data_IF_309001524871
#
_entry.id   IF_309001524871
#
_cell.length_a   1.000
_cell.length_b   1.000
_cell.length_c   1.000
_cell.angle_alpha   90.00
_cell.angle_beta   90.00
_cell.angle_gamma   90.00
#
_symmetry.space_group_name_H-M   'P 1'
#
loop_
_entity.id
_entity.type
_entity.pdbx_description
1 polymer ?
#
# COMPACT_ATOMS: atom_id res chain seq x y z
N UNK A 1 9.88 13.39 14.80
CA UNK A 1 10.63 13.56 13.22
C UNK A 1 9.87 12.58 12.47
N UNK A 2 8.83 13.17 11.92
CA UNK A 2 8.25 12.38 10.72
C UNK A 2 9.53 12.43 9.44
N UNK A 3 10.12 11.05 9.74
CA UNK A 3 10.69 10.90 8.15
C UNK A 3 10.01 10.02 6.82
N UNK A 4 9.88 11.00 6.25
CA UNK A 4 9.35 10.72 4.83
C UNK A 4 9.97 9.30 4.70
N UNK A 5 9.05 7.84 5.02
CA UNK A 5 9.08 6.81 3.94
C UNK A 5 7.55 7.41 3.13
N UNK A 6 8.22 8.07 2.09
CA UNK A 6 7.39 7.57 0.83
C UNK A 6 6.78 6.40 0.86
N UNK A 7 5.81 5.81 1.01
CA UNK A 7 5.74 4.07 0.73
C UNK A 7 6.36 3.92 -0.55
N UNK A 8 7.02 3.01 -0.59
CA UNK A 8 7.45 2.52 -2.53
C UNK A 8 6.48 2.59 -3.27
N UNK A 9 5.53 2.13 -2.95
CA UNK A 9 4.20 2.20 -3.79
C UNK A 9 3.89 3.68 -4.47
N UNK A 10 4.38 4.93 -4.37
CA UNK A 10 4.09 6.09 -4.42
C UNK A 10 4.81 6.73 -5.50
N UNK A 11 6.35 6.10 -5.46
CA UNK A 11 7.10 5.77 -7.10
C UNK A 11 6.94 5.23 -8.08
N UNK A 12 5.92 4.25 -7.71
CA UNK A 12 5.61 3.98 -9.04
C UNK A 12 4.18 3.89 -8.96
N UNK A 13 3.26 5.67 -9.00
CA UNK A 13 2.67 6.51 -9.13
C UNK A 13 1.37 5.81 -8.55
N UNK A 14 1.33 4.73 -7.87
CA UNK A 14 0.51 4.50 -6.49
C UNK A 14 -0.38 5.62 -5.52
N UNK A 15 -1.36 5.46 -5.53
CA UNK A 15 -2.20 6.28 -4.38
C UNK A 15 -2.57 5.51 -2.89
N UNK A 16 -2.22 6.38 -2.04
CA UNK A 16 -3.09 5.87 -0.85
C UNK A 16 -4.34 6.71 -0.39
N UNK A 17 -4.95 5.74 -0.53
CA UNK A 17 -6.33 6.39 0.28
C UNK A 17 -7.22 6.40 1.75
N UNK A 18 -7.18 7.04 2.22
CA UNK A 18 -7.59 6.93 3.98
C UNK A 18 -8.54 6.17 3.96
N UNK A 19 -8.95 4.93 4.28
CA UNK A 19 -9.88 4.55 4.41
C UNK A 19 -10.43 3.78 5.62
N UNK A 20 -12.01 3.48 5.92
CA UNK A 20 -11.65 2.65 7.23
C UNK A 20 -12.31 0.74 7.05
N UNK A 21 -11.44 0.28 7.68
CA UNK A 21 -11.21 -0.95 7.09
C UNK A 21 -11.61 -1.62 8.10
N UNK A 22 -12.94 -2.81 8.21
CA UNK A 22 -13.44 -3.54 9.62
C UNK A 22 -13.54 -2.49 10.88
N UNK A 23 -14.16 -1.69 10.82
CA UNK A 23 -14.24 -0.77 11.78
C UNK A 23 -13.15 0.36 13.14
N UNK A 24 -11.74 0.03 12.10
CA UNK A 24 -10.25 0.44 11.87
C UNK A 24 -9.38 1.40 11.02
N UNK A 25 -8.95 2.45 12.06
CA UNK A 25 -8.27 3.30 10.21
C UNK A 25 -7.25 2.34 9.76
N UNK A 26 -7.41 2.77 8.27
CA UNK A 26 -6.91 2.08 7.42
C UNK A 26 -6.24 2.96 6.16
N UNK A 27 -5.78 2.03 5.22
CA UNK A 27 -6.16 2.79 3.75
C UNK A 27 -6.23 1.92 2.77
N UNK A 28 -6.50 2.10 1.32
CA UNK A 28 -6.31 0.96 0.33
C UNK A 28 -5.39 1.81 -0.52
N UNK A 29 -4.64 0.88 -1.16
CA UNK A 29 -3.54 1.34 -1.82
C UNK A 29 -3.93 0.89 -3.14
N UNK A 30 -3.65 2.03 -4.57
CA UNK A 30 -4.41 1.42 -5.86
C UNK A 30 -3.81 2.41 -6.50
N UNK A 31 -2.83 0.92 -7.65
CA UNK A 31 -1.86 1.47 -8.53
C UNK A 31 -2.73 2.43 -9.60
N UNK A 32 -1.67 3.08 -10.77
CA UNK A 32 -2.23 4.06 -11.83
C UNK A 32 -3.47 3.96 -12.35
N UNK A 33 -4.00 2.74 -12.17
CA UNK A 33 -5.02 2.10 -13.23
C UNK A 33 -6.44 2.12 -12.26
N UNK A 34 -6.10 2.19 -10.67
CA UNK A 34 -7.09 2.00 -9.79
C UNK A 34 -7.37 0.81 -9.09
N UNK A 35 -6.57 0.28 -9.65
CA UNK A 35 -6.46 -1.28 -9.11
C UNK A 35 -6.12 -1.54 -7.60
N UNK A 36 -6.26 -2.45 -7.10
CA UNK A 36 -6.57 -2.60 -5.70
C UNK A 36 -4.75 -3.36 -5.19
N UNK A 37 -3.71 -2.49 -4.70
CA UNK A 37 -2.38 -3.26 -4.42
C UNK A 37 -2.55 -4.10 -3.11
N UNK A 38 -3.19 -3.30 -2.46
CA UNK A 38 -2.89 -3.71 -0.73
C UNK A 38 -4.23 -2.95 0.32
N UNK A 39 -4.66 -3.44 1.45
CA UNK A 39 -5.50 -2.86 2.07
C UNK A 39 -4.36 -2.91 3.47
N UNK A 40 -4.68 -1.46 4.11
CA UNK A 40 -3.98 -1.42 5.74
C UNK A 40 -4.89 -1.15 6.19
N UNK A 41 -4.72 -1.77 7.88
CA UNK A 41 -5.14 -1.55 9.14
C UNK A 41 -4.07 -1.08 9.55
N UNK A 42 -4.45 -0.01 10.90
CA UNK A 42 -3.73 0.88 11.81
C UNK A 42 -4.43 0.43 13.00
N UNK A 43 -3.28 -0.41 13.90
CA UNK A 43 -3.66 -0.12 15.36
C UNK A 43 -2.76 1.32 15.89
N UNK A 44 -3.47 1.77 16.85
CA UNK A 44 -3.28 3.01 17.02
C UNK A 44 -3.23 3.18 18.60
N UNK A 45 -2.56 2.95 19.23
CA UNK A 45 -2.11 3.12 20.83
C UNK A 45 -1.29 4.44 21.01
N UNK A 46 -2.55 5.28 22.57
CA UNK A 46 -1.58 6.85 22.84
C UNK A 46 -1.26 7.62 21.27
N UNK A 47 -2.05 7.75 20.12
CA UNK A 47 -2.19 8.73 19.42
C UNK A 47 -0.83 8.40 18.28
N UNK A 48 -0.08 6.67 17.98
CA UNK A 48 0.79 6.41 17.45
C UNK A 48 0.65 5.10 17.35
N UNK A 49 1.03 4.79 15.69
CA UNK A 49 1.17 3.42 14.58
C UNK A 49 1.99 3.07 15.64
N UNK A 50 1.12 1.98 16.26
CA UNK A 50 1.62 0.83 16.73
C UNK A 50 2.13 -0.64 16.11
N UNK A 51 1.00 -0.56 14.70
CA UNK A 51 0.79 -1.96 14.22
C UNK A 51 0.21 -1.36 13.38
N UNK A 52 0.71 -1.72 11.53
CA UNK A 52 0.07 -1.82 10.26
C UNK A 52 0.07 -3.34 9.93
N UNK A 53 -1.27 -3.72 9.59
CA UNK A 53 -1.15 -4.94 9.18
C UNK A 53 -1.57 -5.00 7.87
N UNK A 54 -0.96 -5.94 6.90
CA UNK A 54 -1.14 -5.91 5.70
C UNK A 54 -1.85 -6.92 4.89
N UNK A 55 -3.05 -6.21 4.31
CA UNK A 55 -4.27 -7.14 3.85
C UNK A 55 -3.66 -7.37 1.88
N UNK A 56 -3.57 -8.52 1.65
CA UNK A 56 -2.73 -8.99 0.22
C UNK A 56 -3.36 -10.10 -0.57
N UNK A 57 -4.28 -10.97 0.43
CA UNK A 57 -5.01 -11.95 0.22
C UNK A 57 -6.09 -11.26 -1.01
N UNK A 58 -6.18 -12.28 -2.52
CA UNK A 58 -7.19 -11.33 -3.02
C UNK A 58 -8.06 -11.64 -3.26
N UNK A 59 -8.49 -12.64 -2.68
CA UNK A 59 -9.77 -13.86 -2.45
C UNK A 59 -10.75 -12.53 -1.19
N UNK A 60 -10.01 -12.37 -0.09
CA UNK A 60 -10.29 -10.79 1.09
C UNK A 60 -10.51 -9.43 -0.20
N UNK A 61 -9.80 -9.19 -1.27
CA UNK A 61 -10.15 -7.87 -1.72
C UNK A 61 -10.86 -8.02 -2.96
N UNK A 62 -11.19 -8.75 -3.68
CA UNK A 62 -12.08 -8.94 -5.12
C UNK A 62 -13.43 -8.38 -4.49
N UNK A 63 -13.98 -8.13 -3.75
CA UNK A 63 -15.08 -7.36 -3.25
C UNK A 63 -15.01 -6.18 -3.30
N UNK A 64 -14.09 -5.51 -3.07
CA UNK A 64 -13.55 -4.19 -3.24
C UNK A 64 -13.47 -3.30 -4.15
N UNK A 65 -13.42 -4.21 -5.46
CA UNK A 65 -12.73 -3.95 -6.89
C UNK A 65 -11.46 -4.72 -7.42
N UNK A 66 -11.62 -4.64 -8.73
CA UNK A 66 -10.52 -4.92 -9.42
C UNK A 66 -9.26 -5.22 -8.55
N UNK A 67 -8.20 -5.78 -8.54
CA UNK A 67 -6.97 -6.91 -7.70
C UNK A 67 -5.87 -6.09 -8.93
N UNK A 68 -4.59 -5.53 -8.51
CA UNK A 68 -3.35 -5.52 -9.31
C UNK A 68 -2.39 -6.94 -9.26
N UNK A 69 -2.16 -6.56 -10.52
CA UNK A 69 -1.03 -8.09 -10.67
C UNK A 69 0.24 -7.65 -9.84
N UNK A 70 0.06 -8.91 -8.73
CA UNK A 70 1.19 -8.71 -7.16
C UNK A 70 2.58 -8.63 -8.00
N UNK A 71 2.84 -9.29 -8.70
CA UNK A 71 4.30 -9.76 -9.38
C UNK A 71 4.70 -8.40 -10.43
N UNK A 72 3.87 -8.11 -10.85
CA UNK A 72 4.01 -6.89 -12.40
C UNK A 72 4.56 -5.63 -10.92
N UNK A 73 3.52 -5.36 -9.79
CA UNK A 73 3.73 -4.46 -8.66
C UNK A 73 5.24 -4.75 -8.09
N UNK A 74 5.37 -5.72 -7.25
CA UNK A 74 7.03 -5.95 -7.22
C UNK A 74 7.80 -6.02 -7.70
N UNK A 75 7.81 -6.40 -9.21
CA UNK A 75 9.18 -5.71 -10.19
C UNK A 75 9.47 -4.83 -10.78
N UNK A 76 7.68 -4.01 -10.53
CA UNK A 76 8.50 -2.47 -10.73
C UNK A 76 8.70 -1.49 -9.89
N UNK A 77 8.27 -1.71 -8.62
CA UNK A 77 8.96 -1.73 -6.85
C UNK A 77 10.23 -1.89 -6.87
N UNK A 78 10.54 -3.40 -7.04
CA UNK A 78 12.30 -3.81 -7.23
C UNK A 78 13.00 -3.02 -7.78
N UNK A 79 12.53 -2.70 -9.76
CA UNK A 79 13.10 -1.80 -10.85
C UNK A 79 13.69 -0.14 -10.00
N UNK A 80 12.59 0.38 -9.75
CA UNK A 80 12.58 1.30 -9.10
C UNK A 80 13.51 2.29 -8.09
N UNK A 81 13.80 1.14 -7.22
CA UNK A 81 15.14 1.06 -5.56
C UNK A 81 16.54 0.53 -6.80
N UNK A 82 16.44 -0.51 -7.64
CA UNK A 82 17.64 -0.67 -8.00
C UNK A 82 18.30 0.49 -8.83
N UNK A 83 17.13 1.60 -9.89
CA UNK A 83 17.73 2.68 -10.62
C UNK A 83 18.27 3.87 -9.70
N UNK A 84 17.49 3.86 -8.54
CA UNK A 84 18.09 4.88 -7.71
C UNK A 84 19.07 4.23 -6.88
N UNK A 85 20.11 3.56 -7.12
CA UNK A 85 21.48 2.49 -5.99
C UNK A 85 22.14 2.72 -7.41
N UNK A 86 21.94 2.89 -8.49
CA UNK A 86 22.60 3.43 -9.23
C UNK A 86 22.48 3.70 -10.32
N UNK A 87 23.12 5.05 -10.01
CA UNK A 87 22.37 6.16 -11.51
C UNK A 87 23.38 6.36 -12.20
#
# INVERSE_FOLDING_TARGET
MLSVAIPPFARIGAVLEPHEVNGQPGAIIRDRDGRIVIVWTLDILDGRIHTIRSLVNPDKLTHLGPIADAHAVIQEKNQSRHDQQNP
#
